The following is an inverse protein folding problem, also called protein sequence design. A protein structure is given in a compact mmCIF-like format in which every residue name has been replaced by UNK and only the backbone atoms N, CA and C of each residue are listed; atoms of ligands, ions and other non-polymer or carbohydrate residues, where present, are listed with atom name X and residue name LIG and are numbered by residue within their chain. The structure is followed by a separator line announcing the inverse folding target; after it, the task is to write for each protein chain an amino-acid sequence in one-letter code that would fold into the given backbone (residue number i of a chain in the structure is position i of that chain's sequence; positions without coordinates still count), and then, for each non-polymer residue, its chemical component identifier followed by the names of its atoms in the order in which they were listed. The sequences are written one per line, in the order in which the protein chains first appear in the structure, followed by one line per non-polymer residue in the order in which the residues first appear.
data_IF_863255162654
#
_entry.id   IF_863255162654
#
_cell.length_a   1.000
_cell.length_b   1.000
_cell.length_c   1.000
_cell.angle_alpha   90.00
_cell.angle_beta   90.00
_cell.angle_gamma   90.00
#
_symmetry.space_group_name_H-M   'P 1'
#
loop_
_entity.id
_entity.type
_entity.pdbx_description
1 polymer ?
#
# COMPACT_ATOMS: atom_id res chain seq x y z
N UNK A 1 -22.01 5.97 -12.15
CA UNK A 1 -20.78 6.43 -12.71
C UNK A 1 -19.70 4.99 -12.65
N UNK A 2 -19.16 4.41 -13.86
CA UNK A 2 -18.11 3.45 -13.69
C UNK A 2 -17.06 3.98 -13.77
N UNK A 3 -16.49 3.59 -12.31
CA UNK A 3 -15.03 3.89 -11.75
C UNK A 3 -14.01 2.84 -12.62
N UNK A 4 -12.99 3.87 -13.57
CA UNK A 4 -12.06 2.96 -14.16
C UNK A 4 -11.28 3.27 -13.20
N UNK A 5 -10.11 2.08 -12.93
CA UNK A 5 -9.14 2.11 -12.62
C UNK A 5 -8.25 3.18 -12.46
N UNK A 6 -7.78 3.89 -12.16
CA UNK A 6 -6.82 4.74 -12.80
C UNK A 6 -5.61 4.29 -13.62
N UNK A 7 -4.82 4.21 -13.87
CA UNK A 7 -3.96 3.81 -15.06
C UNK A 7 -2.59 4.63 -14.49
N UNK A 8 -2.47 5.23 -13.11
CA UNK A 8 -1.87 6.46 -12.21
C UNK A 8 -0.61 5.61 -11.30
N UNK A 9 -1.41 4.38 -10.71
CA UNK A 9 -0.93 3.26 -9.29
C UNK A 9 0.52 2.55 -10.61
N UNK A 10 1.66 3.25 -11.01
CA UNK A 10 2.43 2.18 -11.20
C UNK A 10 2.97 1.25 -10.00
N UNK A 11 2.99 -0.08 -10.36
CA UNK A 11 3.08 -1.18 -9.64
C UNK A 11 4.38 -0.96 -8.44
N UNK A 12 4.65 -1.51 -7.61
CA UNK A 12 5.90 -1.35 -7.12
C UNK A 12 6.20 -3.28 -7.09
N UNK A 13 6.89 -4.05 -7.52
CA UNK A 13 7.18 -5.40 -7.85
C UNK A 13 8.32 -5.43 -6.99
N UNK A 14 7.62 -6.42 -5.88
CA UNK A 14 8.67 -6.40 -4.72
C UNK A 14 9.84 -7.50 -5.49
N UNK A 15 11.24 -7.54 -5.36
CA UNK A 15 12.02 -7.51 -5.82
C UNK A 15 12.83 -8.77 -4.22
N UNK A 16 12.58 -10.31 -4.50
CA UNK A 16 12.68 -10.91 -3.55
C UNK A 16 13.99 -11.88 -3.99
N UNK A 17 14.62 -12.38 -3.40
CA UNK A 17 15.93 -13.23 -3.94
C UNK A 17 15.06 -14.58 -3.72
N UNK A 18 13.59 -14.62 -3.53
CA UNK A 18 13.09 -16.29 -3.58
C UNK A 18 12.55 -15.96 -4.62
N UNK A 19 11.99 -17.26 -5.42
CA UNK A 19 11.60 -17.69 -6.51
C UNK A 19 9.87 -17.12 -6.39
N UNK A 20 9.37 -17.03 -7.49
CA UNK A 20 7.76 -16.68 -7.50
C UNK A 20 6.93 -17.50 -6.97
N UNK A 21 6.71 -17.90 -6.53
CA UNK A 21 5.70 -19.44 -5.78
C UNK A 21 6.02 -18.72 -4.36
N UNK A 22 6.77 -17.70 -3.50
CA UNK A 22 6.98 -17.59 -2.18
C UNK A 22 6.30 -16.52 -1.80
N UNK A 23 5.69 -16.06 -0.97
CA UNK A 23 4.92 -15.07 -0.33
C UNK A 23 5.80 -14.20 0.58
N UNK A 24 5.92 -13.26 0.51
CA UNK A 24 6.58 -12.02 1.28
C UNK A 24 5.90 -12.32 2.61
N UNK A 25 6.89 -12.33 3.36
CA UNK A 25 6.51 -12.60 4.62
C UNK A 25 6.93 -10.90 5.93
N UNK A 26 6.43 -10.73 6.79
CA UNK A 26 6.60 -9.65 7.80
C UNK A 26 8.27 -9.91 8.17
N UNK A 27 9.13 -8.44 8.63
CA UNK A 27 10.36 -8.72 8.69
C UNK A 27 11.34 -9.30 7.76
N UNK A 28 11.11 -9.86 6.44
CA UNK A 28 11.40 -9.78 5.17
C UNK A 28 12.13 -8.72 4.44
N UNK A 29 13.51 -8.68 4.43
CA UNK A 29 14.12 -7.56 3.51
C UNK A 29 13.12 -7.62 2.26
N UNK A 30 13.05 -6.46 1.52
CA UNK A 30 11.83 -6.39 0.23
C UNK A 30 12.82 -5.06 -0.29
N UNK A 31 12.92 -5.03 -2.21
CA UNK A 31 12.79 -3.99 -2.52
C UNK A 31 12.04 -3.46 -3.47
N UNK A 32 11.44 -2.32 -3.34
CA UNK A 32 10.66 -2.38 -4.31
C UNK A 32 11.00 -1.55 -5.40
N UNK A 33 10.89 -2.34 -6.57
CA UNK A 33 11.11 -2.03 -8.06
C UNK A 33 9.61 -1.11 -9.06
N UNK A 34 9.56 -0.19 -9.05
CA UNK A 34 8.94 0.31 -10.00
C UNK A 34 8.99 -0.41 -11.56
N UNK A 35 7.46 -0.80 -12.04
CA UNK A 35 7.54 -1.41 -12.88
C UNK A 35 7.29 -0.31 -14.26
N UNK A 36 8.33 -0.72 -15.19
CA UNK A 36 8.10 0.61 -16.45
C UNK A 36 6.97 0.33 -16.97
N UNK A 37 6.32 1.55 -17.02
CA UNK A 37 5.43 2.15 -18.25
C UNK A 37 5.19 1.91 -19.82
N UNK A 38 6.60 2.05 -19.78
CA UNK A 38 6.90 1.99 -21.04
C UNK A 38 7.64 0.83 -21.70
N UNK A 39 6.94 0.23 -22.48
CA UNK A 39 7.40 -0.84 -23.06
C UNK A 39 8.59 -0.31 -24.42
N UNK A 40 9.67 0.52 -24.45
CA UNK A 40 10.39 0.93 -25.64
C UNK A 40 10.27 -0.85 -26.35
N UNK A 41 9.48 -0.90 -27.85
CA UNK A 41 9.78 -1.50 -28.59
C UNK A 41 10.89 -0.82 -29.77
N UNK A 42 12.26 -1.45 -28.84
CA UNK A 42 13.32 -1.26 -29.74
C UNK A 42 14.17 -2.40 -29.23
N UNK A 43 15.31 -2.88 -30.44
CA UNK A 43 15.30 -4.45 -30.55
C UNK A 43 16.80 -4.07 -29.58
N UNK A 44 16.71 -6.25 -29.27
CA UNK A 44 18.22 -6.03 -28.86
C UNK A 44 18.88 -5.37 -27.86
N UNK A 45 19.18 -5.68 -26.51
CA UNK A 45 20.67 -5.44 -25.64
C UNK A 45 20.59 -4.32 -24.92
N UNK A 46 19.34 -3.63 -25.14
CA UNK A 46 19.48 -2.20 -23.98
C UNK A 46 18.84 -3.32 -22.54
N UNK A 47 19.67 -3.20 -21.53
CA UNK A 47 19.25 -3.56 -20.15
C UNK A 47 17.99 -2.77 -19.83
N UNK A 48 17.16 -3.70 -19.13
CA UNK A 48 15.79 -3.18 -18.88
C UNK A 48 16.33 -2.08 -17.70
N UNK A 49 15.89 -1.13 -17.59
CA UNK A 49 16.03 0.02 -17.16
C UNK A 49 15.26 -0.42 -15.31
N UNK A 50 15.51 -0.19 -14.30
CA UNK A 50 15.02 -0.38 -12.88
C UNK A 50 15.09 0.73 -12.19
N UNK A 51 13.94 0.82 -11.68
CA UNK A 51 14.12 2.02 -10.72
C UNK A 51 13.42 1.87 -9.34
N UNK A 52 14.55 1.71 -8.16
CA UNK A 52 14.33 0.92 -7.07
C UNK A 52 14.41 2.19 -5.83
N UNK A 53 13.22 2.17 -5.26
CA UNK A 53 12.96 3.32 -4.26
C UNK A 53 13.55 2.87 -3.21
N UNK A 54 14.54 3.97 -2.51
CA UNK A 54 15.58 4.18 -1.86
C UNK A 54 15.24 5.64 -1.02
N UNK A 55 16.08 5.74 0.04
CA UNK A 55 16.13 6.16 1.00
C UNK A 55 17.05 6.56 2.10
N UNK A 56 17.96 7.46 2.21
CA UNK A 56 19.29 7.97 2.95
C UNK A 56 19.01 8.31 4.44
N UNK A 57 20.03 7.98 5.53
CA UNK A 57 20.28 9.27 6.70
C UNK A 57 21.00 10.48 6.15
N UNK A 58 20.05 11.57 6.44
CA UNK A 58 20.60 12.83 6.54
C UNK A 58 21.93 12.73 7.05
N UNK A 59 22.87 13.58 6.41
CA UNK A 59 24.18 14.22 6.31
C UNK A 59 23.93 15.86 6.99
N UNK A 60 24.88 15.89 7.98
CA UNK A 60 25.08 17.48 8.50
C UNK A 60 25.04 18.36 7.42
N UNK A 61 24.25 18.84 6.75
CA UNK A 61 24.38 20.18 5.64
C UNK A 61 23.32 20.03 4.67
N UNK A 62 22.34 18.67 4.96
CA UNK A 62 21.64 18.27 3.77
C UNK A 62 20.07 19.41 3.78
N UNK A 63 19.52 20.44 3.07
CA UNK A 63 18.52 21.08 3.41
C UNK A 63 17.07 20.57 3.11
N UNK A 64 16.85 20.46 4.63
CA UNK A 64 15.48 19.44 5.06
C UNK A 64 14.20 20.22 4.79
N UNK A 65 13.59 20.07 4.54
CA UNK A 65 12.03 20.47 4.53
C UNK A 65 11.91 20.51 5.79
N UNK A 66 12.24 19.62 6.93
CA UNK A 66 11.75 19.55 8.08
C UNK A 66 12.60 19.21 9.13
N UNK A 67 13.05 18.89 10.23
CA UNK A 67 13.79 18.11 11.03
C UNK A 67 13.50 16.82 10.79
N UNK A 68 14.23 15.88 10.98
CA UNK A 68 14.17 14.50 10.85
C UNK A 68 13.58 13.88 10.23
N UNK A 69 13.04 14.73 8.92
CA UNK A 69 12.87 13.54 7.44
C UNK A 69 13.60 13.52 7.02
N UNK A 70 13.49 12.42 6.11
CA UNK A 70 14.54 11.73 5.41
C UNK A 70 13.59 11.59 3.83
N UNK A 71 14.33 12.04 2.69
CA UNK A 71 13.76 11.62 1.50
C UNK A 71 14.16 11.05 0.59
N UNK A 72 13.09 10.66 -0.40
CA UNK A 72 12.61 9.50 -1.05
C UNK A 72 13.17 9.88 -2.59
N UNK A 73 13.76 8.85 -2.82
CA UNK A 73 14.12 8.84 -4.40
C UNK A 73 14.43 7.73 -5.04
N UNK A 74 14.79 7.60 -6.44
CA UNK A 74 14.68 5.96 -7.10
C UNK A 74 17.06 5.74 -7.56
N UNK A 75 17.02 4.65 -7.04
CA UNK A 75 18.30 3.86 -7.50
C UNK A 75 18.40 3.23 -9.11
N UNK A 76 19.00 3.41 -10.03
CA UNK A 76 19.21 3.35 -11.59
C UNK A 76 19.81 1.97 -11.78
N UNK A 77 19.08 1.00 -11.89
CA UNK A 77 19.49 -0.49 -12.29
C UNK A 77 20.40 -1.00 -10.63
N UNK A 78 21.21 -0.45 -10.20
CA UNK A 78 22.09 -1.51 -8.78
C UNK A 78 21.26 -0.76 -7.42
N UNK A 79 20.82 -1.68 -7.28
CA UNK A 79 19.64 -1.18 -5.57
C UNK A 79 21.01 -1.35 -4.91
N UNK A 80 21.33 -0.64 -4.24
CA UNK A 80 22.08 -0.71 -2.66
C UNK A 80 21.66 -0.92 -1.11
N UNK A 81 22.13 -0.42 -0.54
CA UNK A 81 21.23 -0.74 0.98
C UNK A 81 20.31 0.14 1.29
N UNK A 82 20.46 1.18 0.49
CA UNK A 82 19.63 2.41 0.86
C UNK A 82 18.46 2.07 0.08
N UNK A 83 17.81 0.80 -0.64
CA UNK A 83 17.08 0.71 -1.31
C UNK A 83 15.80 -0.77 -0.75
N UNK A 84 16.46 -0.94 0.51
CA UNK A 84 15.96 -2.04 1.24
C UNK A 84 15.14 -1.95 2.22
N UNK A 85 13.81 -2.50 2.23
CA UNK A 85 12.70 -1.92 3.36
C UNK A 85 12.51 -3.65 3.53
N UNK A 86 11.26 -3.18 4.32
CA UNK A 86 10.53 -4.44 5.19
C UNK A 86 9.54 -3.71 5.88
N UNK A 87 8.46 -4.97 5.64
CA UNK A 87 7.41 -4.48 6.12
C UNK A 87 6.56 -5.45 7.44
N UNK A 88 6.29 -4.58 8.02
CA UNK A 88 5.89 -4.90 9.33
C UNK A 88 4.24 -4.34 9.95
N UNK A 89 3.88 -5.31 10.76
CA UNK A 89 2.31 -4.88 11.03
C UNK A 89 2.33 -3.71 11.72
N UNK A 90 1.16 -2.92 11.60
CA UNK A 90 1.13 -1.70 11.95
C UNK A 90 0.69 -1.55 13.44
N UNK A 91 0.18 -2.42 14.24
CA UNK A 91 -0.36 -2.82 15.59
C UNK A 91 1.25 -3.01 16.03
N UNK A 92 1.88 -2.36 17.22
CA UNK A 92 3.08 -2.74 17.50
C UNK A 92 3.00 -3.82 18.13
N UNK A 93 2.11 -3.98 19.01
CA UNK A 93 1.59 -5.26 19.89
C UNK A 93 2.09 -6.86 19.61
N UNK A 94 1.45 -6.58 18.26
CA UNK A 94 1.15 -8.29 17.45
C UNK A 94 2.73 -8.01 16.79
N UNK A 95 3.58 -7.46 16.19
CA UNK A 95 5.07 -6.86 15.85
C UNK A 95 5.80 -8.88 15.95
N UNK A 96 5.60 -8.98 16.99
CA UNK A 96 6.63 -9.80 17.08
C UNK A 96 5.97 -11.58 17.11
N UNK A 97 4.66 -11.33 16.77
CA UNK A 97 3.72 -12.37 16.74
C UNK A 97 3.50 -12.83 15.11
N UNK A 98 3.90 -11.90 14.16
CA UNK A 98 3.57 -12.09 12.98
C UNK A 98 4.44 -12.04 12.42
N UNK A 99 5.93 -11.59 12.67
CA UNK A 99 7.34 -11.65 12.27
C UNK A 99 7.42 -13.28 11.51
N UNK A 100 7.62 -13.17 10.33
CA UNK A 100 7.93 -14.19 9.21
C UNK A 100 6.88 -14.85 9.05
N UNK A 101 5.29 -14.58 9.13
CA UNK A 101 4.06 -14.84 8.67
C UNK A 101 4.36 -14.34 7.50
N UNK A 102 2.98 -14.74 6.65
CA UNK A 102 2.37 -14.14 5.35
C UNK A 102 2.11 -12.65 5.68
N UNK A 103 2.82 -12.04 4.44
CA UNK A 103 2.34 -10.47 4.56
C UNK A 103 0.53 -10.89 3.32
N UNK A 104 -0.64 -10.42 4.10
CA UNK A 104 -1.91 -10.38 3.37
C UNK A 104 -1.71 -9.29 2.91
N UNK A 105 -2.59 -8.74 1.58
CA UNK A 105 -3.20 -7.75 1.01
C UNK A 105 -4.62 -7.42 2.16
N UNK A 106 -4.28 -6.02 2.07
CA UNK A 106 -5.27 -4.95 2.19
C UNK A 106 -5.43 -5.48 3.94
N UNK A 107 -4.67 -5.39 4.79
CA UNK A 107 -4.27 -5.62 6.07
C UNK A 107 -3.11 -4.00 6.17
N UNK A 108 -3.23 -3.61 7.29
CA UNK A 108 -2.51 -2.52 7.61
C UNK A 108 -1.42 -2.83 7.53
N UNK A 109 -0.91 -1.95 7.49
CA UNK A 109 1.10 -2.30 7.68
C UNK A 109 2.17 -1.36 7.47
N UNK A 110 3.04 -1.05 8.38
CA UNK A 110 3.85 -0.35 8.01
C UNK A 110 4.85 -0.44 7.15
N UNK A 111 5.82 0.37 6.57
CA UNK A 111 6.99 -0.09 5.19
C UNK A 111 8.48 0.16 5.90
N UNK A 112 9.43 -0.24 6.41
CA UNK A 112 10.13 0.27 7.45
C UNK A 112 11.49 0.15 6.13
N UNK A 113 12.41 1.39 6.18
CA UNK A 113 13.54 1.59 5.61
C UNK A 113 14.65 0.62 6.54
N UNK A 114 14.75 -0.20 6.00
CA UNK A 114 16.37 -1.09 7.12
C UNK A 114 16.97 -0.17 7.42
N UNK A 115 17.76 0.38 6.94
CA UNK A 115 19.02 0.89 6.89
C UNK A 115 18.76 2.40 7.76
N UNK A 116 17.89 2.90 7.86
CA UNK A 116 17.64 4.09 8.83
C UNK A 116 16.50 3.84 10.12
N UNK A 117 15.77 2.42 10.32
CA UNK A 117 14.97 2.09 10.77
C UNK A 117 13.34 3.45 11.04
N UNK A 118 13.58 4.01 10.24
CA UNK A 118 12.33 4.79 9.52
C UNK A 118 11.67 4.45 8.52
N UNK A 119 10.30 4.71 9.35
CA UNK A 119 8.74 4.22 8.56
C UNK A 119 8.48 4.96 7.17
N UNK A 120 8.00 4.63 6.04
CA UNK A 120 7.46 5.58 5.12
C UNK A 120 6.05 6.63 5.43
N UNK A 121 6.16 7.70 5.17
CA UNK A 121 5.31 8.74 5.33
C UNK A 121 4.49 9.45 4.48
N UNK A 122 3.13 9.78 4.62
CA UNK A 122 2.52 10.35 4.13
C UNK A 122 2.71 12.09 4.61
N UNK A 123 3.21 13.11 3.59
CA UNK A 123 2.48 14.07 4.37
C UNK A 123 1.87 14.72 3.32
N UNK A 124 0.62 15.02 4.31
CA UNK A 124 -0.44 15.89 3.83
C UNK A 124 -0.45 17.22 3.74
N UNK A 125 0.35 17.86 4.32
CA UNK A 125 0.77 18.92 4.28
C UNK A 125 1.35 19.51 3.15
N UNK A 126 2.01 18.63 2.39
CA UNK A 126 2.87 18.73 1.35
C UNK A 126 2.18 18.73 -0.14
N UNK A 127 2.05 19.43 -0.65
CA UNK A 127 1.44 19.20 -2.15
C UNK A 127 2.74 19.56 -2.87
N UNK A 128 2.61 18.42 -3.95
CA UNK A 128 4.17 18.69 -4.83
C UNK A 128 2.83 18.29 -6.48
N UNK A 129 3.40 19.53 -6.94
CA UNK A 129 2.62 19.76 -7.99
C UNK A 129 3.70 19.15 -9.59
N UNK A 130 3.30 18.02 -10.48
CA UNK A 130 3.88 17.08 -11.37
C UNK A 130 3.22 17.42 -12.27
N UNK A 131 3.88 16.78 -13.67
CA UNK A 131 2.86 16.64 -14.85
C UNK A 131 1.69 16.29 -15.15
N UNK A 132 1.18 15.37 -13.71
CA UNK A 132 0.01 14.40 -13.79
C UNK A 132 -0.66 14.99 -12.64
N UNK A 133 -0.40 16.27 -12.01
CA UNK A 133 -1.46 16.79 -10.70
C UNK A 133 -0.70 17.14 -10.17
N UNK A 134 -1.22 17.87 -9.20
CA UNK A 134 -1.36 17.88 -7.73
C UNK A 134 -1.50 16.83 -7.01
N UNK A 135 -0.17 15.76 -5.74
CA UNK A 135 -0.18 15.08 -5.65
C UNK A 135 0.50 15.22 -3.98
N UNK A 136 -0.32 14.41 -3.26
CA UNK A 136 0.62 14.20 -1.86
C UNK A 136 2.12 13.94 -1.89
N UNK A 137 2.94 14.75 -1.17
CA UNK A 137 4.64 14.25 -0.34
C UNK A 137 4.63 12.96 0.15
N UNK A 138 5.45 12.42 0.12
CA UNK A 138 6.01 11.29 1.00
C UNK A 138 7.32 11.57 1.46
N UNK A 139 7.60 11.11 2.71
CA UNK A 139 8.83 10.98 3.25
C UNK A 139 9.38 9.87 4.23
N UNK A 140 10.37 9.53 4.40
CA UNK A 140 10.57 8.89 5.52
C UNK A 140 11.03 8.97 6.82
N UNK A 141 10.04 8.68 7.93
CA UNK A 141 9.89 9.22 9.17
C UNK A 141 8.82 8.44 10.15
N UNK A 142 9.52 8.00 10.78
CA UNK A 142 8.30 7.66 12.15
C UNK A 142 7.60 8.82 13.30
N UNK A 143 6.05 8.88 12.77
CA UNK A 143 5.30 9.78 13.47
C UNK A 143 4.96 9.29 14.28
N UNK A 144 5.14 9.70 15.67
CA UNK A 144 3.99 9.14 16.74
C UNK A 144 3.01 9.83 17.42
N UNK A 145 2.26 8.93 17.96
CA UNK A 145 1.62 10.01 18.32
C UNK A 145 2.04 9.54 20.03
N UNK A 146 0.57 10.23 21.16
CA UNK A 146 0.94 10.75 22.11
C UNK A 146 1.29 9.20 22.85
N UNK A 147 0.59 8.27 22.46
CA UNK A 147 0.49 6.53 23.38
C UNK A 147 2.20 6.36 22.48
N UNK A 148 2.85 6.87 21.70
CA UNK A 148 3.95 6.16 21.23
C UNK A 148 3.30 5.27 20.17
N UNK A 149 2.67 5.56 19.65
CA UNK A 149 2.29 4.23 18.84
C UNK A 149 2.40 5.12 17.06
N UNK A 150 2.90 4.40 16.24
CA UNK A 150 3.03 5.25 14.92
C UNK A 150 1.38 5.38 14.25
N UNK A 151 1.62 6.80 13.75
CA UNK A 151 -0.02 7.65 13.12
C UNK A 151 -0.31 7.30 12.06
N UNK A 152 -1.72 7.34 11.42
CA UNK A 152 -1.96 6.86 10.44
C UNK A 152 -1.45 7.05 9.15
N UNK A 153 -0.69 8.21 8.91
CA UNK A 153 0.08 8.92 7.98
C UNK A 153 1.58 7.97 7.63
N UNK A 154 1.53 6.90 8.31
CA UNK A 154 2.68 5.97 8.47
C UNK A 154 2.30 4.74 8.04
N UNK A 155 0.81 4.71 8.30
CA UNK A 155 0.16 3.23 7.64
C UNK A 155 -0.37 2.93 6.04
N UNK A 156 0.19 2.01 5.77
CA UNK A 156 -0.05 1.25 4.52
C UNK A 156 -1.23 -0.02 4.05
N UNK A 157 -1.85 0.27 2.90
CA UNK A 157 -2.19 -0.83 2.38
C UNK A 157 -1.84 -1.60 1.26
N UNK A 158 -1.35 -2.66 1.51
CA UNK A 158 -1.24 -3.33 -0.27
C UNK A 158 -1.96 -3.68 -0.57
N UNK A 159 -2.34 -3.67 -2.22
CA UNK A 159 -3.16 -4.36 -2.96
C UNK A 159 -2.51 -4.83 -3.91
N UNK A 160 -3.75 -5.59 -4.63
CA UNK A 160 -2.87 -6.07 -5.98
C UNK A 160 -3.62 -6.25 -7.47
N UNK A 161 -3.05 -5.47 -8.23
CA UNK A 161 -3.80 -5.02 -9.14
C UNK A 161 -4.62 -6.16 -10.00
N UNK A 162 -4.67 -7.58 -9.78
CA UNK A 162 -5.43 -8.02 -10.30
C UNK A 162 -6.73 -8.79 -9.03
N UNK A 163 -6.86 -8.08 -8.00
CA UNK A 163 -8.20 -8.36 -6.89
C UNK A 163 -9.23 -7.03 -7.09
N UNK A 164 -10.21 -6.82 -7.20
CA UNK A 164 -10.74 -5.22 -7.30
C UNK A 164 -10.98 -4.52 -5.94
N UNK A 165 -10.53 -3.63 -5.86
CA UNK A 165 -10.36 -2.54 -4.51
C UNK A 165 -11.63 -3.12 -3.69
N UNK A 166 -11.81 -3.99 -3.12
CA UNK A 166 -12.97 -3.36 -1.51
C UNK A 166 -12.97 -1.92 -1.22
N UNK A 167 -13.63 -1.17 -1.42
CA UNK A 167 -13.55 0.52 -1.30
C UNK A 167 -13.63 0.16 0.83
N UNK A 168 -12.88 0.67 0.86
CA UNK A 168 -12.73 1.07 2.60
C UNK A 168 -14.21 1.65 3.26
N UNK A 169 -14.63 0.93 4.20
CA UNK A 169 -16.14 1.08 4.76
C UNK A 169 -16.07 2.44 5.69
N UNK A 170 -15.91 3.75 4.88
CA UNK A 170 -16.19 4.89 5.68
C UNK A 170 -17.47 5.05 4.86
N UNK A 171 -18.78 4.67 4.32
CA UNK A 171 -19.95 4.81 3.79
C UNK A 171 -20.55 5.76 5.42
N UNK A 172 -20.05 7.17 5.67
CA UNK A 172 -21.71 7.66 6.92
C UNK A 172 -22.77 7.74 6.27
N UNK A 173 -23.46 6.81 7.71
CA UNK A 173 -24.81 7.35 7.61
C UNK A 173 -25.34 8.58 7.22
N UNK A 174 -25.95 8.80 6.24
CA UNK A 174 -26.99 9.41 6.01
C UNK A 174 -28.11 9.28 4.80
N UNK A 175 -28.77 8.48 5.76
CA UNK A 175 -30.23 8.00 5.13
C UNK A 175 -30.77 9.04 6.04
N UNK A 176 -32.00 10.06 4.58
CA UNK A 176 -32.90 10.65 4.93
C UNK A 176 -34.04 10.28 5.70
N UNK A 177 -34.87 10.37 6.83
CA UNK A 177 -35.57 9.90 7.60
C UNK A 177 -37.08 10.22 6.35
N UNK A 178 -37.79 9.23 5.47
CA UNK A 178 -38.96 9.97 5.55
C UNK A 178 -40.09 8.90 6.19
N UNK A 179 -40.57 9.32 6.92
CA UNK A 179 -42.20 9.29 7.89
C UNK A 179 -43.52 9.48 6.85
N UNK A 180 -44.10 8.46 6.13
CA UNK A 180 -45.41 8.61 6.22
C UNK A 180 -45.75 6.98 6.11
N UNK A 181 -47.18 6.69 6.30
CA UNK A 181 -47.80 5.41 6.71
C UNK A 181 -48.93 5.22 5.58
N UNK A 182 -48.93 4.09 5.51
CA UNK A 182 -50.87 2.87 5.01
C UNK A 182 -50.71 2.63 3.67
N UNK A 183 -50.61 1.41 3.35
CA UNK A 183 -52.29 0.23 4.08
C UNK A 183 -52.03 -0.60 3.30
N UNK A 184 -51.64 -1.78 4.19
CA UNK A 184 -51.97 -3.58 3.84
C UNK A 184 -52.94 -3.75 3.10
N UNK A 185 -53.74 -5.53 2.42
CA UNK A 185 -52.55 -6.58 2.68
C UNK A 185 -53.12 -7.43 1.49
N UNK A 186 -52.64 -8.73 2.09
CA UNK A 186 -52.05 -10.49 1.32
C UNK A 186 -51.16 -10.67 -0.12
N UNK A 187 -51.14 -11.92 -0.08
CA UNK A 187 -51.39 -13.03 0.23
C UNK A 187 -50.41 -13.97 0.20
N UNK A 188 -50.61 -14.91 0.91
CA UNK A 188 -49.93 -16.55 1.62
C UNK A 188 -49.10 -17.40 0.04
N UNK A 189 -48.02 -17.41 -0.16
CA UNK A 189 -47.84 -19.27 -0.67
C UNK A 189 -46.09 -19.51 0.35
N UNK A 190 -46.07 -20.72 0.20
CA UNK A 190 -45.07 -21.32 1.08
C UNK A 190 -44.32 -22.65 -0.02
N UNK A 191 -43.44 -23.19 0.49
CA UNK A 191 -43.16 -24.11 0.04
C UNK A 191 -41.49 -23.82 -0.55
N UNK A 192 -40.43 -24.42 -0.83
CA UNK A 192 -39.99 -25.39 -0.30
C UNK A 192 -38.41 -25.22 0.15
N UNK A 193 -37.69 -25.87 0.89
CA UNK A 193 -36.47 -26.35 1.24
C UNK A 193 -35.88 -27.60 0.22
N UNK A 194 -34.69 -27.76 -0.58
CA UNK A 194 -34.25 -28.98 -0.87
C UNK A 194 -32.75 -28.89 -1.76
N UNK A 195 -31.73 -28.49 -0.81
CA UNK A 195 -30.63 -29.34 -0.90
C UNK A 195 -30.57 -30.66 -1.14
N UNK A 196 -29.81 -30.92 -2.80
CA UNK A 196 -28.86 -32.34 -2.50
C UNK A 196 -27.81 -31.43 -4.00
N UNK A 197 -26.17 -32.09 -2.76
CA UNK A 197 -25.23 -32.70 -3.74
C UNK A 197 -25.67 -34.18 -4.44
N UNK A 198 -24.58 -33.95 -5.53
CA UNK A 198 -24.53 -35.92 -6.30
C UNK A 198 -23.18 -35.35 -6.96
N UNK A 199 -21.91 -35.72 -6.88
CA UNK A 199 -21.07 -36.01 -7.68
C UNK A 199 -21.57 -36.31 -9.13
N UNK A 200 -20.77 -36.10 -10.70
CA UNK A 200 -19.95 -36.58 -11.38
C UNK A 200 -19.51 -36.15 -12.12
#
# INVERSE_FOLDING_TARGET
HIFKPFTKCCPLISCTRFPSSHPIRYGQPVQFVLEPAIQSNEKEDSQRTQLFLASDLKRLGDVSSADGEQDIYFELNQPTFSSVWCLEVADPALRHEMEGTPVKLDEKLLIRHVRTNQVLALKPRTIIRNAFGPELGISVKTLLDPHKVERDVNVWLLTSINQPLIPSRLEMTTAPKSDAQSTTPNEKSNVEMMIKTADY
#
